data_IF_080931669568
#
_entry.id   IF_080931669568
#
_cell.length_a   1.000
_cell.length_b   1.000
_cell.length_c   1.000
_cell.angle_alpha   90.00
_cell.angle_beta   90.00
_cell.angle_gamma   90.00
#
_symmetry.space_group_name_H-M   'P 1'
#
loop_
_entity.id
_entity.type
_entity.pdbx_description
1 polymer ?
#
# COMPACT_ATOMS: atom_id res chain seq x y z
N UNK A 1 -12.80 -26.66 10.20
CA UNK A 1 -13.15 -25.29 10.48
C UNK A 1 -14.02 -24.67 10.26
N UNK A 2 -14.78 -24.81 11.58
CA UNK A 2 -16.52 -23.84 10.91
C UNK A 2 -15.81 -22.29 10.70
N UNK A 3 -16.61 -21.58 10.08
CA UNK A 3 -16.59 -20.13 9.62
C UNK A 3 -17.17 -19.32 10.73
N UNK A 4 -16.24 -18.53 11.39
CA UNK A 4 -16.56 -17.49 12.63
C UNK A 4 -18.39 -17.07 12.15
N UNK A 5 -19.37 -16.70 13.26
CA UNK A 5 -20.60 -16.09 13.25
C UNK A 5 -20.33 -14.65 12.23
N UNK A 6 -19.61 -14.23 12.49
CA UNK A 6 -19.44 -12.75 11.71
C UNK A 6 -18.95 -12.82 10.28
N UNK A 7 -18.13 -14.05 10.32
CA UNK A 7 -17.61 -14.21 8.09
C UNK A 7 -18.97 -14.98 7.97
N UNK A 8 -19.85 -15.69 8.54
CA UNK A 8 -21.04 -15.72 7.60
C UNK A 8 -21.91 -14.79 7.69
N UNK A 9 -22.37 -14.12 8.44
CA UNK A 9 -23.01 -12.78 8.40
C UNK A 9 -22.63 -11.71 7.20
N UNK A 10 -21.11 -11.61 6.86
CA UNK A 10 -20.81 -10.64 5.91
C UNK A 10 -20.42 -11.33 4.53
N UNK A 11 -20.58 -13.16 4.86
CA UNK A 11 -20.55 -13.83 3.15
C UNK A 11 -22.06 -13.81 2.93
N UNK A 12 -22.74 -14.02 3.55
CA UNK A 12 -24.51 -13.59 3.10
C UNK A 12 -24.33 -12.01 2.19
N UNK A 13 -24.32 -11.14 3.41
CA UNK A 13 -24.39 -9.75 2.84
C UNK A 13 -24.21 -9.53 1.70
N UNK A 14 -22.77 -9.93 0.97
CA UNK A 14 -22.04 -9.65 -0.11
C UNK A 14 -22.56 -10.39 -0.89
N UNK A 15 -23.09 -11.59 -0.64
CA UNK A 15 -23.86 -12.53 -1.57
C UNK A 15 -25.35 -11.60 -2.22
N UNK A 16 -26.30 -11.35 -1.29
CA UNK A 16 -27.54 -10.24 -1.31
C UNK A 16 -27.10 -9.17 -2.28
N UNK A 17 -26.10 -8.61 -1.92
CA UNK A 17 -25.61 -7.32 -2.54
C UNK A 17 -24.53 -7.55 -3.95
N UNK A 18 -24.66 -8.54 -4.39
CA UNK A 18 -24.16 -8.69 -5.65
C UNK A 18 -24.40 -7.95 -7.01
N UNK A 19 -25.78 -8.40 -7.01
CA UNK A 19 -26.40 -7.72 -8.06
C UNK A 19 -26.49 -6.75 -8.67
N UNK A 20 -27.13 -6.02 -7.13
CA UNK A 20 -26.89 -4.13 -6.93
C UNK A 20 -25.74 -3.56 -7.26
N UNK A 21 -24.37 -4.46 -6.44
CA UNK A 21 -23.44 -3.82 -7.25
C UNK A 21 -23.19 -3.85 -8.89
N UNK A 22 -23.28 -5.00 -9.23
CA UNK A 22 -23.41 -5.37 -10.60
C UNK A 22 -24.22 -4.55 -11.57
N UNK A 23 -25.34 -4.29 -11.30
CA UNK A 23 -26.26 -2.77 -11.62
C UNK A 23 -25.12 -1.73 -11.70
N UNK A 24 -24.79 -1.55 -10.61
CA UNK A 24 -24.45 -0.06 -10.20
C UNK A 24 -23.31 0.20 -11.58
N UNK A 25 -22.37 -0.93 -11.08
CA UNK A 25 -21.08 -1.13 -12.15
C UNK A 25 -21.40 -0.87 -13.56
N UNK A 26 -22.18 -1.48 -13.73
CA UNK A 26 -23.10 -1.38 -15.55
C UNK A 26 -23.36 0.01 -15.89
N UNK A 27 -23.96 0.67 -14.74
CA UNK A 27 -25.18 2.23 -14.80
C UNK A 27 -23.42 3.41 -15.12
N UNK A 28 -22.19 3.11 -14.50
CA UNK A 28 -21.52 3.78 -13.93
C UNK A 28 -20.22 3.73 -15.39
N UNK A 29 -20.62 2.52 -16.24
CA UNK A 29 -19.81 1.96 -16.95
C UNK A 29 -20.54 3.03 -18.87
N UNK A 30 -21.21 3.35 -18.19
CA UNK A 30 -21.92 4.51 -19.51
C UNK A 30 -21.66 5.91 -19.25
N UNK A 31 -21.26 6.14 -18.11
CA UNK A 31 -20.83 7.30 -17.20
C UNK A 31 -19.51 7.68 -17.11
N UNK A 32 -18.63 7.01 -17.64
CA UNK A 32 -17.51 7.34 -17.71
C UNK A 32 -16.32 8.37 -18.18
N UNK A 33 -17.47 9.39 -19.02
CA UNK A 33 -16.72 10.37 -20.02
C UNK A 33 -17.53 11.53 -19.14
N UNK A 34 -18.47 11.29 -18.27
CA UNK A 34 -19.20 12.69 -17.36
C UNK A 34 -18.74 12.38 -15.85
N UNK A 35 -18.05 12.82 -15.73
CA UNK A 35 -16.99 12.98 -14.57
C UNK A 35 -17.89 12.99 -12.88
N UNK A 36 -19.32 14.12 -13.35
CA UNK A 36 -19.68 14.58 -12.45
C UNK A 36 -21.03 13.76 -12.10
N UNK A 37 -21.69 13.47 -13.32
CA UNK A 37 -22.65 12.58 -13.20
C UNK A 37 -21.92 11.35 -12.41
N UNK A 38 -20.74 10.57 -12.75
CA UNK A 38 -20.03 9.33 -12.12
C UNK A 38 -20.44 9.49 -11.15
N UNK A 39 -19.34 10.67 -10.38
CA UNK A 39 -19.58 10.80 -9.12
C UNK A 39 -20.86 10.46 -8.24
N UNK A 40 -22.02 11.28 -8.32
CA UNK A 40 -23.34 11.59 -7.51
C UNK A 40 -23.72 10.07 -8.06
N UNK A 41 -23.74 9.24 -8.93
CA UNK A 41 -24.09 8.40 -9.23
C UNK A 41 -23.63 6.95 -8.37
N UNK A 42 -22.25 7.20 -8.27
CA UNK A 42 -21.34 6.03 -7.91
C UNK A 42 -21.32 6.60 -6.14
N UNK A 43 -21.56 7.46 -5.40
CA UNK A 43 -21.91 8.14 -3.67
C UNK A 43 -23.09 7.43 -3.80
N UNK A 44 -24.08 7.82 -4.35
CA UNK A 44 -26.05 7.45 -4.58
C UNK A 44 -25.78 5.65 -4.33
N UNK A 45 -25.05 5.06 -5.66
CA UNK A 45 -25.37 3.65 -5.27
C UNK A 45 -24.21 3.04 -4.41
N UNK A 46 -22.97 3.52 -3.73
CA UNK A 46 -22.30 2.98 -3.19
C UNK A 46 -23.69 3.07 -1.17
N UNK A 47 -24.31 4.30 -1.21
CA UNK A 47 -24.88 4.24 0.08
C UNK A 47 -26.00 2.90 0.24
N UNK A 48 -26.59 2.38 -1.22
CA UNK A 48 -27.36 1.27 -0.76
C UNK A 48 -26.57 -0.01 -1.29
N UNK A 49 -25.22 -0.18 -1.22
CA UNK A 49 -24.80 -1.02 -0.48
C UNK A 49 -23.50 -1.31 0.31
N UNK A 50 -24.03 -0.03 1.22
CA UNK A 50 -23.51 -0.13 2.96
C UNK A 50 -23.83 -1.39 3.71
N UNK A 51 -22.87 -1.39 4.79
CA UNK A 51 -23.64 -2.47 5.80
C UNK A 51 -23.08 -1.87 6.72
N UNK A 52 -24.23 -0.91 7.36
CA UNK A 52 -23.80 -0.25 8.70
C UNK A 52 -23.03 -0.87 9.77
N UNK A 53 -23.30 -2.44 10.30
CA UNK A 53 -22.23 -3.29 11.10
C UNK A 53 -20.94 -2.94 11.01
N UNK A 54 -20.43 -2.93 9.30
CA UNK A 54 -19.26 -2.92 8.73
C UNK A 54 -18.52 -1.50 9.16
N UNK A 55 -19.69 -0.33 8.67
CA UNK A 55 -18.78 0.88 8.83
C UNK A 55 -18.80 1.41 10.27
N UNK A 56 -19.50 0.52 11.05
CA UNK A 56 -19.36 1.10 12.68
C UNK A 56 -17.81 0.42 13.28
N UNK A 57 -17.87 -0.64 12.75
CA UNK A 57 -16.28 -1.11 13.03
C UNK A 57 -14.98 -0.39 12.45
N UNK A 58 -15.43 0.14 11.34
CA UNK A 58 -13.86 1.20 10.44
C UNK A 58 -13.41 1.97 11.09
N UNK A 59 -13.84 2.54 12.14
CA UNK A 59 -12.93 4.21 12.37
C UNK A 59 -11.55 3.34 13.49
N UNK A 60 -11.95 1.97 13.59
CA UNK A 60 -11.10 1.02 14.31
C UNK A 60 -9.86 0.73 13.73
N UNK A 61 -10.58 0.19 12.40
CA UNK A 61 -9.67 -0.74 11.65
C UNK A 61 -9.04 0.26 11.22
N UNK A 62 -9.60 1.18 10.37
CA UNK A 62 -8.78 1.85 9.22
C UNK A 62 -8.73 3.44 9.85
N UNK A 63 -7.83 3.83 11.10
CA UNK A 63 -7.87 5.43 12.02
C UNK A 63 -7.90 6.26 10.89
N UNK A 64 -8.20 7.88 11.00
CA UNK A 64 -7.85 8.22 9.92
C UNK A 64 -9.18 8.85 8.44
N UNK A 65 -9.30 7.60 8.21
CA UNK A 65 -10.10 7.15 6.93
C UNK A 65 -10.69 8.43 6.37
N UNK A 66 -11.40 9.44 7.09
CA UNK A 66 -12.62 10.13 7.06
C UNK A 66 -13.92 9.55 6.84
N UNK A 67 -14.42 10.25 6.54
CA UNK A 67 -16.20 9.48 6.68
C UNK A 67 -16.43 8.39 5.36
N UNK A 68 -16.82 7.27 6.04
CA UNK A 68 -16.90 6.07 4.53
C UNK A 68 -18.29 5.22 5.14
N UNK A 69 -18.69 4.51 4.02
CA UNK A 69 -19.85 4.22 3.98
C UNK A 69 -20.04 2.88 4.42
N UNK A 70 -18.89 1.75 4.53
CA UNK A 70 -19.05 0.55 4.90
C UNK A 70 -19.56 -0.48 3.96
N UNK A 71 -19.06 0.21 2.71
CA UNK A 71 -19.35 -0.72 1.26
C UNK A 71 -18.22 -2.10 1.94
N UNK A 72 -18.62 -3.42 1.79
CA UNK A 72 -17.79 -4.24 1.64
C UNK A 72 -16.62 -4.33 0.27
N UNK A 73 -15.35 -4.82 0.57
CA UNK A 73 -14.46 -5.04 -0.11
C UNK A 73 -14.94 -5.52 -1.74
N UNK A 74 -15.52 -7.04 -1.11
CA UNK A 74 -16.00 -7.49 -2.81
C UNK A 74 -16.96 -6.93 -3.62
N UNK A 75 -17.75 -5.93 -2.97
CA UNK A 75 -18.57 -5.34 -3.51
C UNK A 75 -18.21 -4.06 -4.58
N UNK A 76 -17.18 -3.09 -3.83
CA UNK A 76 -16.42 -2.22 -4.57
C UNK A 76 -15.66 -2.86 -5.23
N UNK A 77 -14.79 -4.16 -5.42
CA UNK A 77 -14.65 -4.68 -6.47
C UNK A 77 -15.17 -5.38 -7.79
N UNK A 78 -16.87 -5.54 -7.43
CA UNK A 78 -17.42 -5.81 -8.36
C UNK A 78 -17.76 -4.38 -9.38
N UNK A 79 -18.41 -3.48 -8.55
CA UNK A 79 -18.25 -2.15 -9.18
C UNK A 79 -17.14 -1.80 -10.06
N UNK A 80 -15.77 -1.79 -9.39
CA UNK A 80 -14.14 -1.11 -9.88
C UNK A 80 -14.08 -1.96 -11.15
N UNK A 81 -14.52 -3.52 -11.00
CA UNK A 81 -13.95 -4.27 -12.40
C UNK A 81 -15.13 -4.19 -13.81
N UNK A 82 -16.06 -3.25 -13.66
CA UNK A 82 -16.81 -2.71 -14.37
C UNK A 82 -16.21 -1.38 -14.83
N UNK A 83 -16.05 -0.96 -14.06
CA UNK A 83 -15.73 0.69 -14.64
C UNK A 83 -14.37 0.82 -15.12
N UNK A 84 -13.29 -0.69 -14.58
CA UNK A 84 -11.86 -0.56 -15.15
C UNK A 84 -12.40 -0.86 -16.62
N UNK A 85 -12.79 -1.63 -17.20
CA UNK A 85 -13.36 -2.25 -18.28
C UNK A 85 -13.74 -1.25 -19.08
N UNK A 86 -14.82 -0.46 -18.70
CA UNK A 86 -15.46 0.83 -19.40
C UNK A 86 -14.62 1.47 -20.27
N UNK A 87 -13.42 2.11 -18.83
CA UNK A 87 -12.80 2.94 -19.27
C UNK A 87 -11.09 2.35 -20.15
N UNK A 88 -11.37 1.06 -20.38
CA UNK A 88 -10.51 0.67 -21.34
C UNK A 88 -10.32 0.90 -22.68
N UNK A 89 -11.84 1.32 -23.31
CA UNK A 89 -12.09 2.15 -24.62
C UNK A 89 -11.76 3.62 -24.58
N UNK A 90 -11.91 3.92 -22.87
CA UNK A 90 -11.50 5.77 -23.32
C UNK A 90 -10.47 5.85 -23.54
N UNK A 91 -10.02 7.38 -23.82
CA UNK A 91 -8.68 7.99 -24.12
C UNK A 91 -7.94 8.09 -22.16
N UNK A 92 -6.52 8.29 -22.51
CA UNK A 92 -6.35 8.15 -20.91
C UNK A 92 -6.66 9.53 -20.22
N UNK A 93 -6.61 10.58 -21.14
CA UNK A 93 -7.04 11.73 -20.42
C UNK A 93 -8.38 11.64 -19.92
N UNK A 94 -9.88 11.13 -20.38
CA UNK A 94 -10.50 11.08 -19.25
C UNK A 94 -10.57 10.39 -18.08
N UNK A 95 -9.86 9.10 -18.13
CA UNK A 95 -9.69 8.14 -16.94
C UNK A 95 -8.66 9.09 -15.97
N UNK A 96 -7.75 9.93 -16.48
CA UNK A 96 -7.02 10.98 -15.29
C UNK A 96 -7.76 12.15 -15.11
N UNK A 97 -8.81 12.55 -16.14
CA UNK A 97 -9.69 13.92 -15.31
C UNK A 97 -10.75 12.76 -14.19
N UNK A 98 -11.42 11.80 -14.44
CA UNK A 98 -12.18 11.20 -13.50
C UNK A 98 -11.41 10.78 -12.38
N UNK A 99 -9.98 10.44 -12.47
CA UNK A 99 -9.42 10.40 -11.48
C UNK A 99 -9.34 11.77 -10.39
N UNK A 100 -9.01 12.53 -10.85
CA UNK A 100 -8.91 14.24 -10.35
C UNK A 100 -10.29 14.15 -9.61
N UNK A 101 -10.78 14.07 -10.12
CA UNK A 101 -12.53 14.72 -9.53
C UNK A 101 -12.46 13.84 -8.50
N UNK A 102 -12.09 12.16 -8.62
CA UNK A 102 -12.82 11.28 -7.61
C UNK A 102 -11.73 11.19 -6.37
N UNK A 103 -10.59 12.02 -6.51
CA UNK A 103 -9.40 11.90 -5.86
C UNK A 103 -9.61 12.90 -4.49
N UNK A 104 -10.78 14.26 -4.86
CA UNK A 104 -11.64 15.28 -4.20
C UNK A 104 -12.56 14.58 -3.09
N UNK A 105 -13.42 13.74 -2.98
CA UNK A 105 -14.08 13.39 -2.48
C UNK A 105 -14.51 12.77 -1.33
N UNK A 106 -14.85 13.04 -0.37
CA UNK A 106 -14.77 13.28 1.10
C UNK A 106 -14.63 11.63 1.71
N UNK A 107 -15.56 10.74 0.58
CA UNK A 107 -16.22 9.48 0.99
C UNK A 107 -14.97 8.45 0.59
N UNK A 108 -14.38 7.66 1.32
CA UNK A 108 -13.13 7.08 1.74
C UNK A 108 -13.04 5.91 0.54
N UNK A 109 -14.76 5.65 -0.11
CA UNK A 109 -14.88 4.27 -0.90
C UNK A 109 -15.25 5.09 -2.37
N UNK A 110 -15.61 5.99 -2.30
CA UNK A 110 -15.01 7.22 -3.65
C UNK A 110 -14.19 7.39 -4.11
N UNK A 111 -13.14 7.87 -3.24
CA UNK A 111 -11.61 8.29 -3.41
C UNK A 111 -10.85 7.16 -4.33
N UNK A 112 -11.38 5.69 -3.51
CA UNK A 112 -10.77 4.60 -3.45
C UNK A 112 -10.89 4.08 -5.47
N UNK A 113 -12.45 4.71 -6.27
CA UNK A 113 -12.66 4.68 -7.32
C UNK A 113 -11.83 5.63 -8.06
N UNK A 114 -10.83 6.49 -7.66
CA UNK A 114 -10.11 7.19 -8.18
C UNK A 114 -8.36 6.50 -8.58
N UNK A 115 -8.23 5.02 -7.89
CA UNK A 115 -7.39 4.56 -8.33
C UNK A 115 -7.34 3.65 -9.50
N UNK A 116 -8.80 3.50 -9.71
CA UNK A 116 -9.39 1.94 -10.53
C UNK A 116 -9.18 2.92 -11.78
N UNK A 117 -9.33 4.25 -12.55
CA UNK A 117 -9.53 5.43 -13.10
C UNK A 117 -7.55 5.44 -13.49
N UNK A 118 -6.72 5.90 -12.69
CA UNK A 118 -5.49 6.33 -12.71
C UNK A 118 -5.02 4.44 -13.24
N UNK A 119 -5.22 3.72 -12.92
CA UNK A 119 -4.85 2.06 -13.21
C UNK A 119 -4.75 2.09 -14.39
N UNK A 120 -5.52 2.58 -14.90
CA UNK A 120 -6.28 2.66 -16.72
C UNK A 120 -5.63 3.59 -17.65
N UNK A 121 -5.54 4.85 -16.80
CA UNK A 121 -5.00 6.18 -17.13
C UNK A 121 -3.01 6.34 -17.16
N UNK A 122 -2.60 5.47 -16.65
CA UNK A 122 -1.21 5.08 -16.26
C UNK A 122 -0.20 4.62 -17.48
N UNK A 123 -0.30 3.40 -18.13
CA UNK A 123 0.15 3.27 -19.55
C UNK A 123 0.19 4.15 -20.80
N UNK A 124 -0.75 4.82 -20.66
CA UNK A 124 -1.40 6.17 -21.73
C UNK A 124 -0.92 7.57 -21.17
N UNK A 125 -0.92 7.96 -20.34
CA UNK A 125 -0.62 9.44 -19.31
C UNK A 125 0.04 9.26 -18.29
N UNK A 126 1.25 8.48 -18.47
CA UNK A 126 1.95 8.30 -17.32
C UNK A 126 2.72 9.74 -16.17
N UNK A 127 2.82 10.89 -16.93
CA UNK A 127 2.72 12.21 -16.26
C UNK A 127 2.20 12.55 -15.75
N UNK A 128 0.66 12.76 -16.17
CA UNK A 128 -0.44 13.23 -15.37
C UNK A 128 -0.84 12.24 -14.13
N UNK A 129 -0.95 11.11 -14.34
CA UNK A 129 -1.41 10.01 -13.82
C UNK A 129 -0.32 10.34 -12.49
N UNK A 130 0.91 10.25 -12.71
CA UNK A 130 1.69 10.32 -11.29
C UNK A 130 1.52 11.72 -10.69
N UNK A 131 1.24 12.77 -11.35
CA UNK A 131 0.78 13.88 -10.45
C UNK A 131 0.12 13.49 -9.75
N UNK A 132 -1.29 13.09 -10.14
CA UNK A 132 -2.29 12.53 -8.99
C UNK A 132 -2.29 11.76 -8.63
N UNK A 133 -1.28 10.38 -8.42
CA UNK A 133 -0.76 9.97 -7.19
C UNK A 133 0.16 10.62 -6.51
N UNK A 134 0.32 11.42 -6.91
CA UNK A 134 1.64 12.26 -5.61
C UNK A 134 0.40 12.99 -4.88
N UNK A 135 -0.63 13.43 -5.67
CA UNK A 135 -2.11 14.52 -4.79
C UNK A 135 -2.23 13.42 -3.60
N UNK A 136 -2.61 12.26 -4.06
CA UNK A 136 -3.29 11.26 -3.20
C UNK A 136 -2.57 10.98 -2.37
N UNK A 137 -1.25 11.23 -2.35
CA UNK A 137 -0.24 10.23 -1.37
C UNK A 137 0.10 11.88 0.15
N UNK A 138 0.16 12.58 -0.72
CA UNK A 138 0.20 14.29 0.30
C UNK A 138 -0.66 14.32 1.14
N UNK A 139 -2.19 13.25 0.44
CA UNK A 139 -3.35 13.81 0.79
C UNK A 139 -4.21 12.55 2.00
N UNK A 140 -3.21 11.53 1.83
CA UNK A 140 -3.72 10.27 2.65
C UNK A 140 -3.73 10.44 3.81
N UNK A 141 -4.49 10.42 4.81
CA UNK A 141 -4.60 10.30 6.47
C UNK A 141 -4.31 8.97 7.19
N UNK A 142 -4.87 7.62 6.21
CA UNK A 142 -4.86 6.39 6.40
C UNK A 142 -4.15 5.16 5.54
N UNK A 143 -3.89 4.64 5.73
CA UNK A 143 -2.90 3.23 5.54
C UNK A 143 -4.07 2.59 4.32
N UNK A 144 -5.39 2.47 4.02
CA UNK A 144 -5.87 1.62 2.97
C UNK A 144 -5.31 2.74 1.78
N UNK A 145 -5.75 3.79 2.02
CA UNK A 145 -5.61 4.92 1.07
C UNK A 145 -3.90 5.10 0.45
N UNK A 146 -2.86 5.04 1.44
CA UNK A 146 -2.00 4.37 0.88
C UNK A 146 -1.56 3.24 0.71
N UNK A 147 -1.69 1.86 0.44
CA UNK A 147 -1.85 0.95 0.26
C UNK A 147 -2.29 0.42 -0.93
N UNK A 148 -3.57 1.04 -1.32
CA UNK A 148 -4.20 1.25 -2.72
C UNK A 148 -3.59 1.88 -3.71
N UNK A 149 -2.62 3.13 -3.32
CA UNK A 149 -1.65 3.92 -4.05
C UNK A 149 -0.52 3.43 -4.40
N UNK A 150 0.06 2.14 -3.34
CA UNK A 150 1.13 1.32 -3.58
C UNK A 150 1.59 0.87 -4.65
N UNK A 151 0.22 -0.01 -5.06
CA UNK A 151 0.41 -0.71 -6.85
C UNK A 151 0.29 0.03 -7.89
N UNK A 152 -0.49 1.25 -7.82
CA UNK A 152 -0.05 2.11 -8.69
C UNK A 152 1.63 2.85 -8.94
N UNK A 153 1.84 3.33 -7.86
CA UNK A 153 3.41 3.86 -7.71
C UNK A 153 4.41 3.13 -8.61
N UNK A 154 4.31 1.77 -7.78
CA UNK A 154 4.97 0.27 -8.22
C UNK A 154 4.68 0.61 -9.70
N UNK A 155 3.76 0.56 -10.43
CA UNK A 155 3.54 0.26 -11.97
C UNK A 155 3.99 1.69 -12.45
N UNK A 156 4.15 2.52 -12.03
CA UNK A 156 4.25 3.88 -12.44
C UNK A 156 6.35 3.94 -12.50
N UNK A 157 6.56 3.31 -11.48
CA UNK A 157 8.29 3.04 -11.56
C UNK A 157 8.42 1.65 -12.63
N UNK A 158 8.12 0.96 -12.70
CA UNK A 158 8.20 -0.38 -13.47
C UNK A 158 8.05 0.23 -14.90
N UNK A 159 7.46 1.18 -15.01
CA UNK A 159 7.06 1.65 -16.47
C UNK A 159 8.45 2.58 -17.03
N UNK A 160 8.56 3.77 -15.70
CA UNK A 160 9.29 4.86 -15.92
C UNK A 160 10.55 4.68 -15.03
N UNK A 161 11.24 4.05 -15.03
CA UNK A 161 12.46 3.56 -13.63
C UNK A 161 12.85 4.61 -13.54
N UNK A 162 12.99 5.99 -13.89
CA UNK A 162 13.40 7.23 -13.08
C UNK A 162 12.88 7.89 -12.10
N UNK A 163 11.20 7.14 -11.95
CA UNK A 163 10.40 7.27 -10.87
C UNK A 163 10.98 6.64 -9.66
N UNK A 164 11.69 5.81 -9.68
CA UNK A 164 12.65 5.15 -8.07
C UNK A 164 13.35 6.75 -7.41
N UNK A 165 14.02 7.73 -8.24
CA UNK A 165 14.52 8.73 -7.53
C UNK A 165 13.51 9.50 -6.92
N UNK A 166 11.96 9.53 -7.11
CA UNK A 166 10.71 10.55 -6.66
C UNK A 166 10.62 9.54 -5.06
N UNK A 167 10.42 8.36 -5.37
CA UNK A 167 10.33 7.01 -4.26
C UNK A 167 11.52 7.51 -2.79
N UNK A 168 12.70 7.97 -3.47
CA UNK A 168 13.87 7.63 -2.61
C UNK A 168 13.78 9.11 -1.86
N UNK A 169 13.03 9.97 -2.39
CA UNK A 169 12.68 11.22 -1.79
C UNK A 169 11.82 11.24 -0.83
N UNK A 170 10.71 10.50 -0.91
CA UNK A 170 9.86 9.96 0.54
C UNK A 170 10.59 9.55 1.56
N UNK A 171 11.10 8.89 1.23
CA UNK A 171 11.96 8.35 2.93
C UNK A 171 12.33 9.85 3.56
N UNK A 172 12.14 10.71 3.39
CA UNK A 172 12.83 11.78 4.04
C UNK A 172 11.36 13.07 3.92
N UNK A 173 10.66 12.68 3.93
CA UNK A 173 9.29 13.12 3.91
C UNK A 173 8.75 13.63 5.47
N UNK A 174 8.47 14.72 6.31
CA UNK A 174 8.09 14.90 7.55
C UNK A 174 6.29 14.00 7.62
N UNK A 175 6.02 13.75 6.28
CA UNK A 175 4.63 12.97 6.30
C UNK A 175 4.68 11.18 6.49
N UNK A 176 4.35 10.68 7.76
CA UNK A 176 4.86 9.36 7.89
C UNK A 176 3.70 8.39 6.93
N UNK A 177 2.86 8.98 6.15
CA UNK A 177 1.96 8.23 5.24
C UNK A 177 2.84 7.97 3.73
N UNK A 178 3.46 9.46 3.30
CA UNK A 178 4.43 8.82 2.44
C UNK A 178 5.51 8.24 2.75
N UNK A 179 6.32 7.92 3.90
CA UNK A 179 7.22 7.52 3.98
C UNK A 179 6.61 5.74 4.27
N UNK A 180 5.49 5.81 4.45
CA UNK A 180 4.40 4.29 4.39
C UNK A 180 4.53 3.80 2.92
N UNK A 181 4.45 4.97 1.90
CA UNK A 181 4.30 4.60 0.69
C UNK A 181 5.25 3.76 0.06
N UNK A 182 6.54 4.52 1.23
CA UNK A 182 7.71 3.83 0.68
C UNK A 182 7.60 2.30 0.94
N UNK A 183 7.18 2.19 1.88
CA UNK A 183 7.51 0.31 2.32
C UNK A 183 6.24 -0.26 1.37
N UNK A 184 5.35 0.43 1.41
CA UNK A 184 3.94 -0.54 0.55
C UNK A 184 4.37 -0.64 -0.58
N UNK A 185 5.09 0.17 -1.82
CA UNK A 185 5.64 0.61 -3.07
C UNK A 185 6.57 -0.77 -2.94
N UNK A 186 7.96 -0.81 -2.10
CA UNK A 186 8.54 -1.77 -2.23
C UNK A 186 8.11 -3.46 -1.66
N UNK A 187 6.76 -3.46 -1.05
CA UNK A 187 6.12 -4.78 -0.95
C UNK A 187 5.40 -5.05 -2.50
N UNK A 188 4.55 -4.16 -2.37
CA UNK A 188 4.12 -4.20 -4.00
C UNK A 188 4.76 -4.78 -5.54
N UNK A 189 6.05 -4.05 -5.46
CA UNK A 189 6.49 -3.83 -6.80
C UNK A 189 6.95 -5.71 -7.24
N UNK A 190 7.29 -6.97 -6.14
CA UNK A 190 7.53 -8.18 -6.01
C UNK A 190 6.10 -8.59 -6.84
N UNK A 191 5.26 -8.45 -6.93
CA UNK A 191 3.79 -8.62 -7.20
C UNK A 191 3.39 -8.02 -8.65
N UNK A 192 4.23 -7.15 -9.01
CA UNK A 192 3.74 -6.12 -10.22
C UNK A 192 4.46 -6.75 -11.39
N UNK A 193 5.09 -7.71 -11.17
CA UNK A 193 6.24 -8.37 -12.22
C UNK A 193 6.13 -9.86 -12.33
N UNK A 194 5.76 -10.83 -13.49
CA UNK A 194 5.45 -11.89 -13.29
C UNK A 194 6.52 -12.53 -12.70
N UNK A 195 6.20 -14.32 -11.92
CA UNK A 195 7.76 -14.74 -11.52
C UNK A 195 8.62 -15.00 -12.14
N UNK A 196 8.70 -15.23 -13.63
CA UNK A 196 9.28 -15.69 -14.79
C UNK A 196 10.81 -14.20 -15.02
N UNK A 197 9.68 -13.59 -14.35
CA UNK A 197 10.64 -11.59 -14.98
C UNK A 197 11.17 -11.05 -13.36
N UNK A 198 11.11 -11.71 -12.39
CA UNK A 198 11.13 -11.19 -11.01
C UNK A 198 13.22 -11.02 -10.68
N UNK A 199 13.56 -11.68 -11.72
CA UNK A 199 15.13 -11.63 -11.98
C UNK A 199 15.58 -9.94 -12.72
N UNK A 200 14.66 -9.59 -13.06
CA UNK A 200 14.84 -7.86 -13.64
C UNK A 200 14.47 -6.87 -12.57
N UNK A 201 13.86 -7.16 -11.51
CA UNK A 201 14.12 -6.64 -10.06
C UNK A 201 15.35 -6.19 -9.90
N UNK A 202 15.57 -5.36 -8.77
CA UNK A 202 16.74 -4.86 -8.49
C UNK A 202 17.02 -5.08 -6.37
N UNK A 203 17.37 -5.31 -6.19
CA UNK A 203 16.92 -6.37 -5.11
C UNK A 203 17.85 -5.13 -3.74
N UNK A 204 19.02 -5.21 -4.44
CA UNK A 204 20.04 -4.17 -3.60
C UNK A 204 19.63 -2.89 -3.16
N UNK A 205 18.27 -1.62 -4.21
CA UNK A 205 18.33 -0.33 -4.25
C UNK A 205 16.81 -0.43 -2.86
N UNK A 206 16.31 -1.72 -2.84
CA UNK A 206 15.10 -1.92 -2.49
C UNK A 206 15.42 -1.86 -1.20
N UNK A 207 16.46 -2.99 -0.69
CA UNK A 207 16.78 -3.28 0.58
C UNK A 207 17.42 -1.89 1.36
N UNK A 208 18.05 -1.42 0.78
CA UNK A 208 19.04 0.01 0.88
C UNK A 208 17.60 1.00 1.70
N UNK A 209 16.98 1.06 0.50
CA UNK A 209 15.59 1.89 0.98
C UNK A 209 14.74 1.64 1.94
N UNK A 210 14.79 0.59 2.35
CA UNK A 210 14.04 -0.42 3.52
C UNK A 210 15.37 -0.22 5.00
N UNK A 211 16.53 -0.54 4.98
CA UNK A 211 17.34 -0.22 5.86
C UNK A 211 17.18 1.18 6.33
N UNK A 212 17.23 2.22 5.44
CA UNK A 212 16.96 3.66 5.75
C UNK A 212 15.96 4.29 6.48
N UNK A 213 15.04 3.41 6.64
CA UNK A 213 13.50 3.49 7.40
C UNK A 213 13.56 2.42 8.33
N UNK A 214 14.44 1.06 8.68
CA UNK A 214 14.07 0.50 9.49
C UNK A 214 14.02 0.59 10.76
N UNK A 215 14.45 1.83 11.16
CA UNK A 215 13.91 2.36 12.52
C UNK A 215 12.81 3.18 12.56
N UNK A 216 12.16 3.22 12.31
CA UNK A 216 10.89 4.39 12.33
C UNK A 216 9.96 4.06 13.52
N UNK A 217 9.51 4.90 14.26
CA UNK A 217 9.09 5.29 15.15
C UNK A 217 7.97 4.58 15.37
N UNK A 218 7.11 5.68 13.99
CA UNK A 218 5.64 5.59 13.69
C UNK A 218 5.43 3.54 13.26
N UNK A 219 3.72 2.99 13.87
CA UNK A 219 3.63 1.85 13.35
C UNK A 219 2.99 1.07 12.14
N UNK A 220 2.51 2.74 11.74
CA UNK A 220 2.26 2.15 10.14
C UNK A 220 3.46 1.91 9.32
N UNK A 221 4.32 3.03 9.72
CA UNK A 221 5.46 3.03 8.62
C UNK A 221 6.38 1.27 8.88
N UNK A 222 6.04 0.93 10.32
CA UNK A 222 6.78 -0.26 10.42
C UNK A 222 6.36 -1.33 9.55
N UNK A 223 4.97 -1.20 10.11
CA UNK A 223 4.05 -2.51 8.92
C UNK A 223 4.39 -2.83 7.92
N UNK A 224 4.39 -1.59 6.96
CA UNK A 224 5.10 -1.60 5.54
C UNK A 224 5.85 -1.66 5.32
N UNK A 225 7.38 -1.88 5.86
CA UNK A 225 8.37 -1.92 6.01
C UNK A 225 9.17 -3.71 6.43
N UNK A 226 7.99 -4.28 7.01
CA UNK A 226 8.45 -5.57 7.48
C UNK A 226 6.82 -6.50 6.21
N UNK A 227 6.37 -5.64 5.60
CA UNK A 227 5.78 -6.06 4.27
C UNK A 227 6.69 -5.93 3.78
N UNK A 228 7.28 -5.07 2.99
CA UNK A 228 8.29 -4.95 1.79
C UNK A 228 9.41 -5.94 2.19
N UNK A 229 10.09 -6.42 3.33
CA UNK A 229 10.79 -7.59 3.55
C UNK A 229 10.16 -9.15 3.03
N UNK A 230 8.87 -9.31 3.64
CA UNK A 230 8.19 -10.83 3.35
C UNK A 230 8.37 -10.28 1.85
N UNK A 231 7.87 -9.43 0.63
CA UNK A 231 7.72 -9.69 -0.30
C UNK A 231 8.55 -9.57 -0.95
N UNK A 232 10.04 -8.92 -0.43
CA UNK A 232 11.48 -9.47 -1.02
C UNK A 232 12.01 -10.15 -1.06
N UNK A 233 11.30 -11.43 -0.47
CA UNK A 233 12.63 -12.75 0.27
C UNK A 233 12.04 -13.36 -0.52
N UNK A 234 10.86 -13.44 -1.68
CA UNK A 234 10.94 -14.25 -2.62
C UNK A 234 11.42 -13.57 -4.24
N UNK A 235 12.30 -12.69 -4.02
CA UNK A 235 13.28 -12.15 -5.07
C UNK A 235 14.44 -12.91 -4.51
N UNK A 236 14.71 -12.10 -3.20
CA UNK A 236 16.08 -12.41 -2.92
C UNK A 236 16.29 -12.71 -1.50
N UNK A 237 15.93 -13.90 -1.16
CA UNK A 237 15.95 -14.24 -0.09
C UNK A 237 17.25 -14.48 1.06
N UNK A 238 18.65 -14.52 0.01
CA UNK A 238 19.90 -14.39 0.40
C UNK A 238 20.10 -12.86 1.31
N UNK A 239 20.02 -11.82 0.40
CA UNK A 239 20.05 -10.24 0.53
C UNK A 239 19.05 -9.86 1.67
N UNK A 240 17.65 -10.94 1.89
CA UNK A 240 16.68 -10.36 3.02
C UNK A 240 17.50 -10.78 4.28
N UNK A 241 18.01 -11.81 4.33
CA UNK A 241 18.83 -12.30 5.12
C UNK A 241 19.79 -11.49 5.63
N UNK A 242 20.60 -11.12 5.40
CA UNK A 242 21.85 -10.46 5.39
C UNK A 242 20.96 -9.13 5.96
N UNK A 243 20.19 -8.59 5.63
CA UNK A 243 20.16 -7.27 6.16
C UNK A 243 18.97 -7.89 7.67
N UNK A 244 18.38 -8.46 7.62
CA UNK A 244 17.66 -9.07 8.71
C UNK A 244 18.79 -9.10 9.95
N UNK A 245 19.99 -10.30 9.54
CA UNK A 245 21.08 -10.42 10.69
C UNK A 245 21.51 -8.64 10.77
N UNK A 246 21.84 -8.31 10.49
CA UNK A 246 22.74 -6.85 10.01
C UNK A 246 21.78 -5.80 11.12
N UNK A 247 20.64 -5.55 10.79
CA UNK A 247 19.37 -5.02 11.65
C UNK A 247 19.11 -5.60 13.10
N UNK A 248 19.25 -6.61 13.15
CA UNK A 248 19.09 -7.42 14.33
C UNK A 248 20.17 -6.92 15.37
N UNK A 249 21.35 -7.02 15.02
CA UNK A 249 22.77 -6.95 15.74
C UNK A 249 22.96 -5.45 15.87
N UNK A 250 22.29 -4.07 15.20
CA UNK A 250 22.34 -3.10 15.09
C UNK A 250 21.29 -2.48 16.42
N UNK A 251 20.01 -3.08 15.85
CA UNK A 251 18.91 -2.94 16.80
C UNK A 251 19.31 -3.28 18.19
N UNK A 252 20.16 -4.46 18.71
CA UNK A 252 20.77 -4.77 20.02
C UNK A 252 21.60 -3.59 20.67
N UNK A 253 23.19 -3.54 19.66
CA UNK A 253 24.09 -2.39 19.84
C UNK A 253 23.31 -1.16 20.10
N UNK A 254 22.23 -0.74 19.57
CA UNK A 254 21.56 0.28 19.94
C UNK A 254 20.34 0.91 20.76
N UNK A 255 20.24 -0.40 21.13
CA UNK A 255 19.13 -0.67 21.92
C UNK A 255 17.32 -0.28 21.23
N UNK A 256 17.05 -0.09 19.87
CA UNK A 256 16.70 0.29 19.28
C UNK A 256 15.59 -0.85 19.34
N UNK A 257 14.29 -0.90 19.48
CA UNK A 257 13.15 -1.62 19.65
C UNK A 257 12.15 -1.08 18.62
N UNK A 258 12.52 -0.31 17.93
CA UNK A 258 11.61 -0.54 16.50
C UNK A 258 11.93 -0.59 15.33
N UNK A 259 13.36 -0.86 15.30
CA UNK A 259 13.93 -1.54 14.68
C UNK A 259 13.77 -3.21 14.72
N UNK A 260 14.10 -3.84 15.97
CA UNK A 260 13.82 -4.76 16.77
C UNK A 260 12.42 -5.29 15.80
N UNK A 261 11.66 -4.88 15.81
CA UNK A 261 9.76 -4.83 15.59
C UNK A 261 9.70 -5.17 14.46
N UNK A 262 10.42 -4.48 13.01
CA UNK A 262 10.34 -4.77 12.02
C UNK A 262 11.08 -6.51 11.24
N UNK A 263 12.35 -6.51 11.88
CA UNK A 263 13.01 -7.55 12.09
C UNK A 263 12.48 -8.75 12.48
N UNK A 264 11.65 -8.57 13.71
CA UNK A 264 10.67 -9.72 13.97
C UNK A 264 9.41 -9.81 13.43
N UNK A 265 8.75 -9.00 12.90
CA UNK A 265 7.49 -9.06 12.40
C UNK A 265 7.73 -9.53 10.78
N UNK A 266 9.28 -9.26 10.20
CA UNK A 266 9.66 -9.75 8.87
C UNK A 266 9.76 -11.29 8.71
N UNK A 267 10.16 -11.73 10.09
CA UNK A 267 10.20 -13.33 10.40
C UNK A 267 9.35 -13.94 10.56
N UNK A 268 8.18 -13.15 9.70
CA UNK A 268 6.47 -14.04 9.99
C UNK A 268 5.71 -14.34 9.10
N UNK A 269 5.24 -15.11 8.67
CA UNK A 269 4.05 -15.27 7.58
C UNK A 269 4.76 -16.34 6.90
N UNK A 270 3.68 -16.48 5.80
CA UNK A 270 3.86 -17.79 4.69
C UNK A 270 5.31 -17.68 4.29
N UNK A 271 5.64 -18.28 4.18
CA UNK A 271 7.50 -19.04 3.50
C UNK A 271 8.14 -17.88 4.76
N UNK A 272 7.93 -17.96 5.68
CA UNK A 272 8.55 -17.77 6.80
C UNK A 272 10.48 -18.71 6.96
N UNK A 273 11.43 -18.29 6.76
CA UNK A 273 12.52 -19.14 7.34
C UNK A 273 12.90 -19.38 8.86
N UNK A 274 12.54 -20.79 9.44
CA UNK A 274 12.43 -21.04 10.63
C UNK A 274 13.83 -20.88 10.60
N UNK A 275 14.62 -21.33 9.76
CA UNK A 275 16.07 -21.17 10.48
C UNK A 275 16.55 -19.83 11.31
N UNK A 276 16.28 -18.85 10.35
CA UNK A 276 17.04 -17.24 10.74
C UNK A 276 15.68 -17.27 11.60
N UNK A 277 14.79 -17.36 11.78
CA UNK A 277 13.82 -16.99 12.87
C UNK A 277 14.36 -17.76 14.17
N UNK A 278 14.97 -18.38 14.23
CA UNK A 278 15.73 -19.64 15.38
C UNK A 278 16.70 -18.90 15.68
N UNK A 279 17.50 -18.23 14.69
CA UNK A 279 18.98 -17.49 14.97
C UNK A 279 18.63 -16.26 15.58
N UNK A 280 17.81 -14.97 15.29
CA UNK A 280 17.48 -14.05 15.81
C UNK A 280 16.47 -13.69 16.86
N UNK A 281 15.38 -14.32 16.74
CA UNK A 281 14.72 -14.24 17.53
C UNK A 281 15.29 -14.24 19.47
N UNK A 282 15.64 -15.20 20.04
CA UNK A 282 16.46 -15.11 20.80
C UNK A 282 17.23 -14.15 20.98
N UNK A 283 17.99 -13.16 20.41
CA UNK A 283 19.20 -12.70 20.34
C UNK A 283 18.19 -11.11 20.45
N UNK A 284 17.16 -10.74 20.23
CA UNK A 284 16.05 -9.46 19.82
C UNK A 284 15.48 -9.89 21.34
N UNK A 285 15.07 -11.15 21.49
CA UNK A 285 14.45 -11.16 23.22
C UNK A 285 15.27 -10.76 24.45
N UNK A 286 16.88 -11.28 24.47
CA UNK A 286 17.39 -10.87 25.08
C UNK A 286 18.05 -9.45 25.75
N UNK A 287 17.63 -8.99 24.94
CA UNK A 287 17.68 -7.29 24.58
C UNK A 287 16.81 -5.90 25.07
N UNK A 288 17.68 -5.40 26.09
CA UNK A 288 16.77 -4.15 26.34
C UNK A 288 16.65 -3.36 25.33
N UNK A 289 15.59 -3.19 24.84
CA UNK A 289 14.90 -2.38 23.46
C UNK A 289 14.15 -1.60 24.06
N UNK A 290 14.29 -0.30 23.44
CA UNK A 290 13.66 0.84 23.67
C UNK A 290 12.99 1.23 22.32
N UNK A 291 11.24 1.60 22.93
CA UNK A 291 10.42 2.34 21.79
C UNK A 291 10.32 3.91 21.53
N UNK A 292 10.84 4.50 22.91
CA UNK A 292 10.49 5.97 23.17
C UNK A 292 11.54 6.81 22.59
N UNK A 293 12.52 6.27 21.61
CA UNK A 293 13.76 6.87 20.99
C UNK A 293 13.45 7.47 19.70
N UNK A 294 13.29 8.76 19.55
CA UNK A 294 13.34 9.44 18.52
C UNK A 294 14.00 9.16 17.17
N UNK A 295 13.28 8.85 16.11
CA UNK A 295 14.20 8.49 15.17
C UNK A 295 15.35 9.18 14.46
N UNK A 296 16.75 8.70 14.67
CA UNK A 296 18.09 9.39 14.43
C UNK A 296 18.24 9.62 13.19
N UNK A 297 17.97 10.74 12.53
CA UNK A 297 17.56 11.19 10.90
C UNK A 297 18.88 10.65 10.71
N UNK A 298 20.24 11.59 11.27
CA UNK A 298 22.04 11.90 11.33
C UNK A 298 22.30 10.69 10.31
N UNK A 299 22.10 9.40 11.33
CA UNK A 299 22.57 8.38 10.61
C UNK A 299 22.02 7.57 9.18
N UNK A 300 20.61 8.30 9.20
CA UNK A 300 19.92 8.15 7.81
C UNK A 300 20.85 8.54 6.70
N UNK A 301 21.36 10.23 6.83
CA UNK A 301 22.25 10.59 5.96
C UNK A 301 24.03 9.59 5.98
N UNK A 302 24.45 9.31 6.49
CA UNK A 302 25.34 8.23 6.96
C UNK A 302 25.08 7.00 6.16
N UNK A 303 24.07 6.53 6.03
CA UNK A 303 23.71 5.44 5.27
C UNK A 303 23.70 5.70 3.75
N UNK A 304 23.13 6.66 3.32
CA UNK A 304 22.59 6.89 2.35
C UNK A 304 23.67 7.30 1.54
N UNK A 305 24.68 8.33 2.07
CA UNK A 305 26.30 8.49 1.66
C UNK A 305 26.90 7.39 1.32
N UNK A 306 26.69 6.44 1.98
CA UNK A 306 27.38 5.33 2.10
C UNK A 306 27.30 4.41 0.89
N UNK A 307 25.71 4.53 0.46
CA UNK A 307 25.40 3.95 -0.88
C UNK A 307 25.51 4.58 -2.08
N UNK A 308 25.81 6.28 -1.92
CA UNK A 308 25.43 7.04 -3.33
C UNK A 308 27.53 7.38 -4.09
N UNK A 309 28.10 7.10 -3.17
CA UNK A 309 29.41 7.10 -3.20
C UNK A 309 30.22 5.82 -4.16
N UNK A 310 29.23 4.95 -4.49
CA UNK A 310 29.72 3.80 -5.59
C UNK A 310 29.26 3.69 -7.22
#
# INVERSE_FOLDING_TARGET
MMASPVTTRAQVFVAEHRDPAAVLGDRLAVEVADPERFERTLTRGLHGLADPAYAAAQPVIVPGSGPLLGVRWPLVSIVGRRVDRALAGQSPAIAVYLAERLARAELLEVRLFSHVALRRALPGDPERSWQVIRLLARRATDWVSVDSLADLTARGILLEPYRWAELEQLVYSPQRWERRLVGSTLAELPFRVRPDERARLRPTPALALVATLIGEPDPDVRKALSWALRSWRTVDPAGVAELLRREAALSVATHDGNRAWVVRDALTGAGADERLAGELRPILAAAHLRTDRAHDTSRAHEVAHAFGAG
#
